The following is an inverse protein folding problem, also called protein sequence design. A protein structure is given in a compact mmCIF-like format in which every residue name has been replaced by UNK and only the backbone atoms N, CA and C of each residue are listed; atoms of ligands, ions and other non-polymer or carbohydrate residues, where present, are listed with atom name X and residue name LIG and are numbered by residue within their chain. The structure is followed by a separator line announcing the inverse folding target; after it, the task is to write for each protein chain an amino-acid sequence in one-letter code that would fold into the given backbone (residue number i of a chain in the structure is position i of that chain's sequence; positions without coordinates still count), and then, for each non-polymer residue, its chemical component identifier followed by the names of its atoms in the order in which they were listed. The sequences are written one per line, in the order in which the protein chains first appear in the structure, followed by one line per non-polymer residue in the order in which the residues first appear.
data_IF_521292282963
#
_entry.id   IF_521292282963
#
_cell.length_a   1.000
_cell.length_b   1.000
_cell.length_c   1.000
_cell.angle_alpha   90.00
_cell.angle_beta   90.00
_cell.angle_gamma   90.00
#
_symmetry.space_group_name_H-M   'P 1'
#
loop_
_entity.id
_entity.type
_entity.pdbx_description
1 polymer ?
#
# COMPACT_ATOMS: atom_id res chain seq x y z
N UNK A 1 -14.14 9.60 -15.73
CA UNK A 1 -13.12 9.31 -14.60
C UNK A 1 -13.85 9.36 -13.37
N UNK A 2 -14.64 9.82 -13.01
CA UNK A 2 -15.50 9.87 -11.08
C UNK A 2 -15.53 8.61 -11.00
N UNK A 3 -17.13 8.01 -11.89
CA UNK A 3 -17.71 6.68 -11.62
C UNK A 3 -16.81 5.83 -11.20
N UNK A 4 -15.85 5.57 -12.35
CA UNK A 4 -14.83 4.10 -12.13
C UNK A 4 -14.04 4.64 -10.89
N UNK A 5 -13.52 5.88 -10.19
CA UNK A 5 -12.72 5.97 -8.62
C UNK A 5 -13.57 5.91 -7.65
N UNK A 6 -15.32 5.83 -7.77
CA UNK A 6 -16.07 5.65 -7.03
C UNK A 6 -16.08 4.27 -6.81
N UNK A 7 -16.06 3.12 -7.65
CA UNK A 7 -16.02 2.14 -7.83
C UNK A 7 -14.72 1.22 -7.03
N UNK A 8 -13.84 1.51 -7.46
CA UNK A 8 -12.48 1.20 -7.11
C UNK A 8 -12.45 1.50 -5.75
N UNK A 9 -12.51 2.60 -5.48
CA UNK A 9 -12.92 3.24 -3.82
C UNK A 9 -13.21 2.15 -2.82
N UNK A 10 -14.77 2.20 -3.53
CA UNK A 10 -15.71 1.46 -2.52
C UNK A 10 -15.23 -0.05 -2.19
N UNK A 11 -15.10 -0.59 -3.48
CA UNK A 11 -14.24 -1.89 -3.69
C UNK A 11 -13.17 -1.97 -2.80
N UNK A 12 -12.25 -1.17 -2.83
CA UNK A 12 -10.91 -1.35 -1.68
C UNK A 12 -11.41 -0.89 -0.27
N UNK A 13 -12.14 0.11 0.02
CA UNK A 13 -12.26 0.01 1.35
C UNK A 13 -13.43 -1.50 1.97
N UNK A 14 -14.10 -2.04 1.16
CA UNK A 14 -15.01 -2.89 1.92
C UNK A 14 -13.79 -4.23 1.64
N UNK A 15 -12.45 -4.48 1.41
CA UNK A 15 -11.81 -5.21 0.85
C UNK A 15 -10.98 -5.30 1.93
N UNK A 16 -10.66 -4.03 2.32
CA UNK A 16 -9.79 -3.89 3.70
C UNK A 16 -10.42 -4.09 5.02
N UNK A 17 -11.42 -3.19 5.15
CA UNK A 17 -12.33 -3.90 6.08
C UNK A 17 -12.76 -5.48 6.06
N UNK A 18 -13.18 -5.93 5.35
CA UNK A 18 -13.33 -7.25 5.13
C UNK A 18 -11.79 -8.05 6.06
N UNK A 19 -10.87 -7.71 5.15
CA UNK A 19 -9.44 -8.23 5.60
C UNK A 19 -9.35 -7.70 6.94
N UNK A 20 -9.51 -7.13 7.54
CA UNK A 20 -9.52 -6.38 8.74
C UNK A 20 -10.23 -7.31 9.47
N UNK A 21 -11.35 -7.48 9.47
CA UNK A 21 -12.16 -7.89 9.93
C UNK A 21 -11.79 -9.16 10.68
N UNK A 22 -12.01 -9.87 9.53
CA UNK A 22 -10.81 -11.43 9.16
C UNK A 22 -9.83 -11.38 10.32
N UNK A 23 -9.03 -10.51 10.09
CA UNK A 23 -8.11 -10.88 10.89
C UNK A 23 -7.92 -10.33 12.28
N UNK A 24 -8.64 -9.83 12.61
CA UNK A 24 -8.79 -9.04 14.41
C UNK A 24 -10.02 -9.98 14.96
N UNK A 25 -11.02 -10.99 13.93
CA UNK A 25 -11.90 -11.54 14.76
C UNK A 25 -11.48 -13.14 15.36
N UNK A 26 -10.50 -13.82 15.35
CA UNK A 26 -9.62 -14.81 15.82
C UNK A 26 -9.64 -14.63 17.32
N UNK A 27 -9.08 -13.59 17.47
CA UNK A 27 -8.39 -13.28 18.75
C UNK A 27 -9.80 -13.45 19.97
N UNK A 28 -10.87 -12.99 19.40
CA UNK A 28 -12.30 -13.53 20.19
C UNK A 28 -12.59 -14.67 20.41
N UNK A 29 -11.99 -15.70 19.88
CA UNK A 29 -12.24 -17.09 19.67
C UNK A 29 -11.19 -18.01 20.99
N UNK A 30 -11.29 -19.22 21.17
CA UNK A 30 -10.39 -20.18 22.03
C UNK A 30 -9.80 -21.07 21.59
N UNK A 31 -8.87 -20.30 21.45
CA UNK A 31 -7.53 -21.62 20.58
C UNK A 31 -6.45 -20.99 20.95
N UNK A 32 -5.66 -22.26 20.91
CA UNK A 32 -3.83 -22.64 21.42
C UNK A 32 -4.13 -21.87 23.06
N UNK A 33 -5.25 -22.54 24.01
CA UNK A 33 -5.19 -22.05 25.21
C UNK A 33 -5.37 -20.36 25.24
N UNK A 34 -5.75 -19.71 24.47
CA UNK A 34 -5.98 -18.13 24.50
C UNK A 34 -7.27 -17.88 24.34
N UNK A 35 -7.19 -16.40 25.02
CA UNK A 35 -8.52 -15.89 24.56
C UNK A 35 -7.69 -14.12 24.28
N UNK A 36 -8.40 -13.65 23.13
CA UNK A 36 -7.61 -12.41 23.27
C UNK A 36 -5.66 -11.82 23.27
N UNK A 37 -5.59 -13.05 22.60
CA UNK A 37 -3.96 -13.47 22.95
C UNK A 37 -3.44 -12.96 24.27
N UNK A 38 -4.05 -13.74 25.20
CA UNK A 38 -3.48 -14.19 26.60
C UNK A 38 -4.23 -15.52 26.96
N UNK A 39 -3.13 -16.53 27.57
CA UNK A 39 -3.25 -17.69 27.75
C UNK A 39 -4.45 -17.81 29.09
N UNK A 40 -5.25 -18.38 28.83
CA UNK A 40 -6.12 -18.46 30.04
C UNK A 40 -6.38 -20.35 30.12
N UNK A 41 -6.52 -20.55 31.22
CA UNK A 41 -5.89 -21.86 31.50
C UNK A 41 -7.93 -22.45 31.00
N UNK A 42 -7.91 -23.95 30.43
CA UNK A 42 -8.92 -23.99 30.24
C UNK A 42 -10.35 -24.58 31.01
N UNK A 43 -9.88 -24.25 31.91
CA UNK A 43 -11.02 -24.34 33.23
C UNK A 43 -12.08 -23.63 33.80
N UNK A 44 -10.76 -22.03 33.25
CA UNK A 44 -11.70 -20.39 33.36
C UNK A 44 -11.79 -19.93 32.17
N UNK A 45 -12.01 -21.12 30.95
CA UNK A 45 -12.30 -20.30 29.92
C UNK A 45 -13.96 -19.99 29.93
N UNK A 46 -14.63 -20.75 30.69
CA UNK A 46 -16.22 -19.79 30.79
C UNK A 46 -16.52 -18.83 31.74
N UNK A 47 -15.89 -18.62 32.77
CA UNK A 47 -15.57 -17.28 33.88
C UNK A 47 -16.48 -16.71 33.33
N UNK A 48 -17.37 -16.03 34.05
CA UNK A 48 -18.52 -14.83 33.81
C UNK A 48 -17.32 -13.72 33.43
N UNK A 49 -16.24 -13.54 34.21
CA UNK A 49 -15.79 -12.21 33.97
C UNK A 49 -14.95 -12.34 32.15
N UNK A 50 -14.46 -13.58 32.58
CA UNK A 50 -13.67 -13.78 30.86
C UNK A 50 -14.41 -13.51 29.55
N UNK A 51 -15.81 -14.00 29.76
CA UNK A 51 -17.41 -14.17 29.03
C UNK A 51 -17.39 -12.65 28.47
N UNK A 52 -17.73 -12.04 29.79
CA UNK A 52 -17.99 -10.53 29.59
C UNK A 52 -17.02 -9.55 28.98
N UNK A 53 -15.48 -10.01 29.24
CA UNK A 53 -14.49 -9.15 28.28
C UNK A 53 -14.60 -9.45 26.93
N UNK A 54 -14.45 -11.05 26.61
CA UNK A 54 -14.47 -11.80 24.99
C UNK A 54 -16.14 -11.04 24.51
N UNK A 55 -16.99 -10.97 24.93
CA UNK A 55 -18.66 -10.58 24.13
C UNK A 55 -18.28 -9.35 24.07
N UNK A 56 -17.79 -8.36 24.95
CA UNK A 56 -17.83 -6.55 25.12
C UNK A 56 -17.34 -6.50 23.58
N UNK A 57 -15.54 -6.82 23.90
CA UNK A 57 -14.75 -6.61 22.97
C UNK A 57 -15.01 -7.21 21.64
N UNK A 58 -15.58 -8.39 21.30
CA UNK A 58 -16.45 -8.47 20.18
C UNK A 58 -17.28 -7.72 19.92
N UNK A 59 -18.46 -7.19 20.22
CA UNK A 59 -19.58 -6.42 20.26
C UNK A 59 -18.87 -5.21 19.75
N UNK A 60 -17.89 -4.57 20.66
CA UNK A 60 -17.55 -3.20 20.04
C UNK A 60 -16.58 -3.30 18.62
N UNK A 61 -15.93 -3.98 18.46
CA UNK A 61 -15.09 -4.29 17.26
C UNK A 61 -16.36 -4.60 16.12
N UNK A 62 -17.63 -5.31 16.05
CA UNK A 62 -18.42 -5.79 15.37
C UNK A 62 -19.15 -4.15 14.87
N UNK A 63 -19.51 -3.26 16.23
CA UNK A 63 -20.45 -1.95 15.72
C UNK A 63 -19.08 -0.98 15.27
N UNK A 64 -18.08 -1.04 15.19
CA UNK A 64 -16.71 -0.11 15.35
C UNK A 64 -16.80 -0.46 13.30
N UNK A 65 -16.65 -1.83 13.09
CA UNK A 65 -16.80 -2.28 11.65
C UNK A 65 -17.79 -1.73 10.79
N UNK A 66 -18.82 -1.83 11.17
CA UNK A 66 -20.29 -2.22 10.63
C UNK A 66 -20.70 -0.48 10.31
N UNK A 67 -19.75 0.87 11.54
CA UNK A 67 -19.83 1.86 11.41
C UNK A 67 -19.41 2.62 10.83
N UNK A 68 -18.33 1.96 10.08
CA UNK A 68 -16.77 2.06 9.18
C UNK A 68 -17.18 2.00 7.90
N UNK A 69 -17.75 0.69 7.77
CA UNK A 69 -18.77 0.15 6.51
C UNK A 69 -19.23 1.36 5.65
N UNK A 70 -20.29 2.08 6.72
CA UNK A 70 -21.07 3.06 6.33
C UNK A 70 -20.41 4.43 6.08
N UNK A 71 -19.35 4.87 6.88
CA UNK A 71 -18.45 5.94 7.05
C UNK A 71 -18.23 5.60 5.45
N UNK A 72 -17.00 5.05 5.25
CA UNK A 72 -16.10 4.57 4.17
C UNK A 72 -17.18 4.65 2.74
N UNK A 73 -18.30 4.04 2.64
CA UNK A 73 -19.25 4.20 1.82
C UNK A 73 -19.76 5.72 1.29
N UNK A 74 -19.83 6.34 2.69
CA UNK A 74 -20.43 7.82 2.09
C UNK A 74 -19.07 8.87 2.16
N UNK A 75 -18.08 8.32 2.68
CA UNK A 75 -16.64 9.28 1.64
C UNK A 75 -16.59 9.12 0.44
N UNK A 76 -16.39 8.09 -0.27
CA UNK A 76 -16.54 8.07 -1.55
C UNK A 76 -17.66 8.65 -2.54
N UNK A 77 -18.96 8.84 -1.47
CA UNK A 77 -19.46 9.71 -2.25
C UNK A 77 -18.92 11.92 -2.69
N UNK A 78 -17.92 12.03 -1.53
CA UNK A 78 -17.13 13.01 -2.19
C UNK A 78 -16.54 13.08 -3.63
N UNK A 79 -16.08 11.77 -4.06
CA UNK A 79 -15.49 11.91 -5.50
C UNK A 79 -16.18 12.95 -6.76
N UNK A 80 -17.58 12.84 -6.55
CA UNK A 80 -18.47 13.56 -7.29
C UNK A 80 -18.28 14.75 -7.29
N UNK A 81 -18.12 15.60 -6.09
CA UNK A 81 -18.47 17.03 -5.56
C UNK A 81 -16.49 17.78 -5.84
N UNK A 82 -15.50 16.97 -5.31
CA UNK A 82 -14.25 17.67 -5.67
C UNK A 82 -13.29 16.23 -5.13
N UNK A 83 -12.47 16.12 -6.08
CA UNK A 83 -11.48 15.01 -5.91
C UNK A 83 -10.53 15.45 -4.33
N UNK A 84 -10.16 16.38 -4.64
CA UNK A 84 -9.03 16.64 -4.00
C UNK A 84 -9.71 17.05 -1.87
N UNK A 85 -10.45 17.44 -1.73
CA UNK A 85 -11.72 17.41 -0.68
C UNK A 85 -11.76 15.70 -0.50
N UNK A 86 -12.15 14.89 -1.57
CA UNK A 86 -12.24 13.51 -1.08
C UNK A 86 -10.87 12.84 -0.41
N UNK A 87 -9.52 13.26 -1.14
CA UNK A 87 -8.56 12.36 -0.81
C UNK A 87 -7.64 12.65 0.19
N UNK A 88 -8.25 14.63 0.85
CA UNK A 88 -7.93 14.50 2.31
C UNK A 88 -8.91 13.84 3.11
N UNK A 89 -10.50 14.17 2.72
CA UNK A 89 -11.12 13.65 3.94
C UNK A 89 -10.46 11.87 3.98
N UNK A 90 -10.06 11.02 3.14
CA UNK A 90 -10.15 10.18 2.57
C UNK A 90 -8.63 9.56 3.79
N UNK A 91 -7.83 9.85 3.60
CA UNK A 91 -6.81 9.96 4.38
C UNK A 91 -7.12 9.84 5.98
N UNK A 92 -7.70 11.07 6.30
CA UNK A 92 -8.09 11.26 8.04
C UNK A 92 -9.01 10.03 8.45
N UNK A 93 -9.56 9.74 7.66
CA UNK A 93 -10.70 8.64 7.52
C UNK A 93 -9.76 7.09 7.96
N UNK A 94 -8.59 7.23 6.97
CA UNK A 94 -7.68 6.46 7.12
C UNK A 94 -7.22 5.56 8.69
N UNK A 95 -6.56 6.94 8.94
CA UNK A 95 -5.72 7.39 10.44
C UNK A 95 -7.06 6.70 11.62
N UNK A 96 -7.95 7.35 11.31
CA UNK A 96 -8.85 7.38 12.47
C UNK A 96 -9.19 5.61 11.96
N UNK A 97 -9.42 5.28 11.13
CA UNK A 97 -9.68 3.68 11.24
C UNK A 97 -8.43 2.60 11.64
N UNK A 98 -7.49 3.15 11.14
CA UNK A 98 -6.02 2.18 11.70
C UNK A 98 -6.44 2.20 13.31
N UNK A 99 -6.36 3.87 13.85
CA UNK A 99 -6.17 4.10 15.26
C UNK A 99 -7.26 2.78 15.83
N UNK A 100 -8.26 2.87 15.49
CA UNK A 100 -9.25 2.11 16.00
C UNK A 100 -9.63 0.73 15.80
N UNK A 101 -9.18 0.11 14.46
CA UNK A 101 -9.07 -1.12 14.39
C UNK A 101 -7.62 -1.61 15.48
N UNK A 102 -7.00 -1.09 15.69
CA UNK A 102 -5.72 -1.25 16.47
C UNK A 102 -5.85 -1.34 18.39
N UNK A 103 -6.42 -0.63 18.35
CA UNK A 103 -7.30 -0.19 20.11
C UNK A 103 -8.27 -0.99 20.48
N UNK A 104 -9.25 -1.28 19.89
CA UNK A 104 -10.46 -2.06 20.67
C UNK A 104 -9.66 -3.62 20.96
N UNK A 105 -9.08 -3.87 19.99
CA UNK A 105 -8.63 -5.02 20.77
C UNK A 105 -7.70 -4.89 21.66
N UNK A 106 -6.80 -4.65 21.57
CA UNK A 106 -5.67 -4.26 22.73
C UNK A 106 -6.23 -3.52 23.94
N UNK A 107 -7.48 -2.85 23.76
CA UNK A 107 -7.79 -2.64 24.77
C UNK A 107 -8.51 -3.76 25.76
N UNK A 108 -8.96 -4.64 25.11
CA UNK A 108 -9.70 -5.90 25.50
C UNK A 108 -8.75 -6.85 25.91
N UNK A 109 -7.78 -7.18 25.24
CA UNK A 109 -6.03 -7.79 25.85
C UNK A 109 -5.77 -7.47 26.86
N UNK A 110 -5.58 -5.84 27.26
CA UNK A 110 -4.67 -5.49 28.69
C UNK A 110 -5.89 -6.05 30.02
N UNK A 111 -7.45 -5.72 29.13
CA UNK A 111 -8.45 -6.21 30.40
C UNK A 111 -8.21 -7.71 30.93
N UNK A 112 -8.27 -8.83 29.71
CA UNK A 112 -7.83 -9.95 29.98
C UNK A 112 -6.62 -10.36 30.65
N UNK A 113 -5.70 -9.74 30.56
CA UNK A 113 -3.86 -9.67 30.95
C UNK A 113 -4.63 -9.25 32.35
N UNK A 114 -4.75 -7.92 32.78
CA UNK A 114 -5.01 -7.74 34.04
C UNK A 114 -5.86 -8.90 35.19
N UNK A 115 -7.45 -9.34 34.28
CA UNK A 115 -7.99 -10.66 35.18
C UNK A 115 -7.22 -11.99 35.56
N UNK A 116 -6.16 -11.90 34.40
CA UNK A 116 -5.19 -13.43 34.34
C UNK A 116 -4.31 -13.07 35.55
N UNK A 117 -3.97 -12.02 35.57
CA UNK A 117 -2.98 -11.34 36.68
C UNK A 117 -3.49 -11.27 38.32
N UNK A 118 -4.67 -10.39 38.39
CA UNK A 118 -5.65 -10.63 39.88
C UNK A 118 -5.79 -12.06 39.57
N UNK A 119 -6.52 -12.77 39.17
CA UNK A 119 -6.59 -14.30 39.38
C UNK A 119 -6.22 -15.20 39.83
N UNK A 120 -4.15 -14.95 39.30
CA UNK A 120 -3.38 -15.91 39.93
C UNK A 120 -3.12 -16.98 38.54
N UNK A 121 -3.91 -16.46 37.31
CA UNK A 121 -3.97 -17.92 36.75
C UNK A 121 -2.41 -18.01 35.72
N UNK A 122 -1.47 -17.29 36.03
CA UNK A 122 -0.19 -17.89 35.76
C UNK A 122 0.49 -19.20 35.93
N UNK A 123 0.96 -20.00 34.80
CA UNK A 123 1.29 -21.20 35.10
C UNK A 123 2.94 -21.21 35.53
N UNK A 124 3.58 -21.27 36.24
CA UNK A 124 4.92 -20.50 37.34
C UNK A 124 5.57 -21.57 36.33
N UNK A 125 5.49 -23.29 36.25
CA UNK A 125 6.36 -23.81 35.70
C UNK A 125 6.55 -23.75 34.03
N UNK A 126 5.57 -22.97 33.51
CA UNK A 126 5.81 -22.46 32.20
C UNK A 126 6.12 -21.01 32.33
N UNK A 127 6.53 -20.27 33.34
CA UNK A 127 7.04 -18.56 33.31
C UNK A 127 8.24 -18.63 32.27
N UNK A 128 8.49 -18.03 31.89
CA UNK A 128 9.77 -17.25 30.80
C UNK A 128 10.34 -18.32 30.79
N UNK A 129 9.90 -19.81 29.93
CA UNK A 129 10.57 -21.18 29.33
C UNK A 129 11.02 -20.95 27.65
N UNK A 130 11.97 -20.55 27.04
CA UNK A 130 12.45 -20.84 26.31
C UNK A 130 13.01 -22.53 25.79
N UNK A 131 12.12 -23.10 24.69
CA UNK A 131 12.72 -24.45 24.52
C UNK A 131 13.49 -23.66 22.94
N UNK A 132 14.75 -24.68 22.97
CA UNK A 132 15.60 -24.56 21.96
C UNK A 132 15.87 -26.07 21.72
N UNK A 133 14.88 -26.74 20.26
CA UNK A 133 15.33 -27.38 19.38
C UNK A 133 16.34 -27.38 18.94
N UNK A 134 17.93 -28.14 18.87
CA UNK A 134 18.75 -28.12 18.48
C UNK A 134 19.02 -28.22 17.41
N UNK A 135 18.03 -29.78 16.48
CA UNK A 135 18.13 -30.18 15.76
C UNK A 135 17.68 -29.69 14.93
N UNK A 136 16.35 -28.75 14.98
CA UNK A 136 15.70 -27.72 14.01
C UNK A 136 16.84 -26.42 14.16
N UNK A 137 17.39 -26.05 14.60
CA UNK A 137 18.83 -24.92 14.69
C UNK A 137 19.57 -25.72 13.72
N UNK A 138 20.17 -26.63 13.75
CA UNK A 138 20.68 -27.43 12.76
C UNK A 138 21.02 -27.01 11.49
N UNK A 139 19.52 -27.44 11.07
CA UNK A 139 18.92 -27.09 9.68
C UNK A 139 18.11 -25.54 9.88
N UNK A 140 18.30 -24.98 10.26
CA UNK A 140 18.25 -23.56 10.04
C UNK A 140 19.19 -22.97 8.84
N UNK A 141 18.57 -22.62 7.85
CA UNK A 141 19.38 -22.33 6.54
C UNK A 141 19.29 -23.69 5.48
N UNK A 142 19.01 -24.38 6.13
CA UNK A 142 18.93 -25.69 4.87
C UNK A 142 17.33 -25.37 4.41
N UNK A 143 17.55 -25.11 3.09
CA UNK A 143 16.46 -24.43 2.25
C UNK A 143 15.61 -25.71 1.43
N UNK A 144 14.63 -26.04 1.50
CA UNK A 144 13.73 -26.86 0.26
C UNK A 144 13.68 -26.02 -0.98
N UNK A 145 13.64 -24.73 -0.91
CA UNK A 145 13.21 -23.64 -2.08
C UNK A 145 14.36 -22.92 -1.75
N UNK A 146 15.81 -22.33 -3.26
CA UNK A 146 16.58 -21.40 -3.38
C UNK A 146 15.77 -19.75 -3.42
N UNK A 147 16.05 -19.04 -2.40
CA UNK A 147 16.03 -17.99 -2.77
C UNK A 147 16.34 -17.00 -3.95
N UNK A 148 17.95 -18.00 -4.40
CA UNK A 148 18.28 -17.28 -5.68
C UNK A 148 17.70 -17.48 -7.00
N UNK A 149 16.81 -18.20 -7.14
CA UNK A 149 15.63 -17.91 -8.36
C UNK A 149 15.32 -16.49 -8.15
N UNK A 150 14.87 -15.70 -7.16
CA UNK A 150 14.78 -14.10 -7.39
C UNK A 150 15.47 -13.50 -8.21
N UNK A 151 16.78 -13.83 -8.78
CA UNK A 151 18.49 -13.72 -9.50
C UNK A 151 17.54 -13.63 -10.92
N UNK A 152 16.95 -14.52 -11.33
CA UNK A 152 16.48 -14.66 -12.46
C UNK A 152 15.40 -14.08 -12.96
N UNK A 153 14.25 -13.10 -11.54
CA UNK A 153 13.55 -12.51 -12.09
C UNK A 153 13.97 -11.22 -12.34
N UNK A 154 14.96 -10.51 -11.35
CA UNK A 154 15.62 -9.20 -11.40
C UNK A 154 16.32 -9.05 -12.96
N UNK A 155 16.74 -10.53 -13.22
CA UNK A 155 17.12 -10.13 -14.31
C UNK A 155 17.05 -9.93 -15.43
N UNK A 156 15.52 -10.33 -15.77
CA UNK A 156 14.56 -10.53 -16.67
C UNK A 156 14.47 -9.32 -16.87
N UNK A 157 13.64 -8.45 -15.81
CA UNK A 157 13.09 -7.30 -15.54
C UNK A 157 13.92 -5.76 -15.29
N UNK A 158 15.71 -6.16 -15.42
CA UNK A 158 16.54 -5.65 -15.95
C UNK A 158 16.54 -5.63 -17.66
N UNK A 159 16.28 -6.69 -18.02
CA UNK A 159 16.58 -6.89 -19.25
C UNK A 159 15.79 -6.18 -20.26
N UNK A 160 14.17 -6.29 -19.53
CA UNK A 160 13.42 -5.36 -20.66
C UNK A 160 13.50 -4.23 -20.39
N UNK A 161 14.07 -3.53 -19.46
CA UNK A 161 14.12 -1.95 -19.12
C UNK A 161 15.33 -1.35 -20.37
N UNK A 162 16.68 -2.44 -20.63
CA UNK A 162 17.44 -1.99 -21.40
C UNK A 162 17.19 -0.89 -22.45
N UNK A 163 16.40 -1.21 -23.34
CA UNK A 163 15.78 -0.83 -24.86
C UNK A 163 15.31 0.54 -24.60
N UNK A 164 14.56 0.61 -23.38
CA UNK A 164 14.24 2.14 -23.07
C UNK A 164 15.14 3.10 -22.45
N UNK A 165 16.47 2.33 -22.04
CA UNK A 165 17.39 3.31 -21.94
C UNK A 165 18.29 3.74 -23.08
N UNK A 166 18.58 2.89 -23.76
CA UNK A 166 19.30 2.81 -25.14
C UNK A 166 18.29 3.94 -26.18
N UNK A 167 17.49 3.24 -26.38
CA UNK A 167 16.34 3.93 -27.32
C UNK A 167 16.16 5.69 -27.08
N UNK A 168 15.71 6.23 -25.86
CA UNK A 168 15.43 7.36 -25.30
C UNK A 168 14.63 8.07 -25.73
N UNK A 169 13.47 7.29 -25.99
CA UNK A 169 11.54 7.52 -26.24
C UNK A 169 11.38 8.43 -25.19
N UNK A 170 11.35 9.53 -25.18
CA UNK A 170 10.95 10.72 -24.07
C UNK A 170 9.57 10.45 -23.82
N UNK A 171 8.87 10.20 -24.66
CA UNK A 171 7.17 9.95 -24.42
C UNK A 171 7.09 9.66 -23.40
N UNK A 172 7.10 8.28 -23.13
CA UNK A 172 6.94 7.41 -21.88
C UNK A 172 7.79 6.82 -21.01
N UNK A 173 9.10 7.94 -20.94
CA UNK A 173 10.34 7.27 -20.35
C UNK A 173 10.13 7.24 -19.04
N UNK A 174 9.54 8.21 -18.26
CA UNK A 174 8.78 8.89 -16.54
C UNK A 174 8.10 7.58 -16.50
N UNK A 175 6.95 7.16 -17.26
CA UNK A 175 6.09 6.01 -16.63
C UNK A 175 6.71 4.55 -16.61
N UNK A 176 7.62 4.32 -17.57
CA UNK A 176 8.31 3.08 -17.78
C UNK A 176 9.46 3.17 -16.73
N UNK A 177 9.98 4.14 -16.08
CA UNK A 177 11.25 3.66 -15.78
C UNK A 177 10.73 3.93 -13.78
N UNK A 178 9.53 4.23 -13.76
CA UNK A 178 8.69 4.05 -12.48
C UNK A 178 8.14 2.52 -12.54
N UNK A 179 7.55 2.34 -13.35
CA UNK A 179 6.97 0.69 -13.16
C UNK A 179 8.23 -0.16 -13.26
N UNK A 180 9.26 0.28 -14.04
CA UNK A 180 10.50 -1.01 -13.54
C UNK A 180 10.75 -0.70 -12.37
N UNK A 181 11.03 0.66 -11.56
CA UNK A 181 11.83 1.09 -10.35
C UNK A 181 10.95 0.25 -9.19
N UNK A 182 9.46 -0.13 -9.41
CA UNK A 182 8.05 -0.59 -8.79
C UNK A 182 8.17 -2.09 -8.30
N UNK A 183 8.47 -2.67 -9.65
CA UNK A 183 9.22 -3.78 -10.00
C UNK A 183 9.94 -4.10 -9.57
N UNK A 184 10.94 -3.85 -9.49
CA UNK A 184 12.48 -4.33 -8.93
C UNK A 184 12.05 -4.39 -7.43
N UNK A 185 11.71 -3.17 -7.13
CA UNK A 185 11.88 -2.89 -5.90
C UNK A 185 10.78 -4.08 -5.05
N UNK A 186 9.90 -4.73 -5.50
CA UNK A 186 8.56 -5.62 -4.97
C UNK A 186 9.91 -7.03 -5.16
N UNK A 187 10.06 -7.13 -6.59
CA UNK A 187 11.51 -8.38 -6.15
C UNK A 187 12.54 -8.71 -6.01
N UNK A 188 13.58 -7.33 -5.35
CA UNK A 188 14.31 -7.35 -4.03
C UNK A 188 13.60 -7.18 -2.70
N UNK A 189 12.54 -6.78 -2.40
CA UNK A 189 11.80 -6.99 -1.09
C UNK A 189 11.66 -8.84 -0.84
N UNK A 190 11.18 -9.12 -2.20
CA UNK A 190 10.65 -10.18 -1.78
C UNK A 190 11.93 -11.66 -1.62
N UNK A 191 13.34 -11.29 -2.40
CA UNK A 191 14.37 -11.70 -2.12
C UNK A 191 14.91 -11.68 -0.86
N UNK A 192 14.52 -10.26 -0.38
CA UNK A 192 15.50 -10.13 1.32
C UNK A 192 14.47 -10.69 1.75
N UNK A 193 13.16 -10.88 2.17
CA UNK A 193 11.98 -11.44 2.83
C UNK A 193 12.13 -12.78 2.94
N UNK A 194 12.20 -13.80 1.54
CA UNK A 194 12.48 -15.21 1.54
C UNK A 194 14.20 -15.40 2.02
N UNK A 195 14.92 -14.83 2.07
CA UNK A 195 15.90 -15.09 2.46
C UNK A 195 16.08 -15.04 3.97
N UNK A 196 15.23 -13.79 4.29
CA UNK A 196 14.99 -14.17 5.79
C UNK A 196 14.07 -15.36 6.28
N UNK A 197 13.41 -15.70 6.07
CA UNK A 197 12.49 -16.83 6.40
C UNK A 197 13.20 -17.77 6.23
N UNK A 198 14.18 -18.40 5.19
CA UNK A 198 15.09 -19.65 5.24
C UNK A 198 15.92 -19.54 6.48
N UNK A 199 16.23 -18.33 7.31
CA UNK A 199 16.76 -18.61 8.59
C UNK A 199 15.79 -18.44 10.00
N UNK A 200 14.94 -17.68 9.41
CA UNK A 200 14.08 -17.23 10.98
C UNK A 200 13.30 -18.54 11.40
N UNK A 201 12.54 -19.26 10.70
CA UNK A 201 11.74 -20.37 10.52
C UNK A 201 12.20 -22.11 11.87
N UNK A 202 12.30 -21.89 12.72
CA UNK A 202 13.25 -22.38 13.95
C UNK A 202 12.17 -23.05 15.24
N UNK A 203 10.80 -22.66 14.79
CA UNK A 203 9.87 -22.43 16.29
C UNK A 203 10.02 -24.31 16.57
N UNK A 204 9.60 -24.16 17.55
CA UNK A 204 9.54 -25.24 18.73
C UNK A 204 7.82 -25.63 19.16
N UNK A 205 7.31 -26.23 18.78
CA UNK A 205 5.90 -26.57 18.81
C UNK A 205 5.89 -27.70 19.67
N UNK A 206 6.57 -28.81 19.66
CA UNK A 206 6.16 -29.79 20.21
C UNK A 206 7.84 -30.68 21.17
N UNK A 207 7.85 -31.35 22.53
CA UNK A 207 8.84 -32.11 22.76
C UNK A 207 9.33 -32.62 21.41
N UNK A 208 8.41 -33.33 20.75
CA UNK A 208 8.96 -34.07 19.54
C UNK A 208 9.66 -33.24 18.20
N UNK A 209 11.13 -33.65 18.29
CA UNK A 209 11.78 -33.05 17.37
C UNK A 209 11.47 -33.12 15.91
N UNK A 210 11.07 -34.23 15.59
CA UNK A 210 10.22 -34.82 14.42
C UNK A 210 9.44 -33.90 13.50
N UNK A 211 8.46 -34.11 14.72
CA UNK A 211 7.36 -33.08 14.11
C UNK A 211 7.38 -31.37 14.06
N UNK A 212 8.81 -31.04 14.71
CA UNK A 212 8.80 -29.76 15.11
C UNK A 212 9.89 -29.45 13.29
N UNK A 213 10.64 -30.55 12.63
CA UNK A 213 11.61 -30.16 12.17
C UNK A 213 10.62 -30.22 10.19
N UNK A 214 9.24 -30.69 10.77
CA UNK A 214 8.53 -31.08 9.60
C UNK A 214 7.62 -30.01 9.24
N UNK A 215 7.37 -29.58 10.29
CA UNK A 215 6.30 -28.29 10.45
C UNK A 215 7.16 -27.14 9.80
N UNK A 216 8.40 -26.95 10.53
CA UNK A 216 9.46 -25.62 10.40
C UNK A 216 9.61 -26.03 8.39
N UNK A 217 10.12 -26.89 8.21
CA UNK A 217 10.59 -27.65 6.96
C UNK A 217 8.92 -26.88 5.82
N UNK A 218 8.02 -27.34 6.46
CA UNK A 218 6.76 -27.40 5.20
C UNK A 218 6.26 -25.55 5.31
N UNK A 219 6.41 -24.92 6.44
CA UNK A 219 6.15 -23.48 6.52
C UNK A 219 7.53 -22.86 5.62
N UNK A 220 8.35 -23.35 5.92
CA UNK A 220 9.69 -22.63 5.08
C UNK A 220 8.88 -22.90 3.13
N UNK A 221 8.84 -24.00 3.20
CA UNK A 221 8.47 -24.41 1.73
C UNK A 221 7.37 -23.82 1.20
N UNK A 222 6.21 -23.52 2.20
CA UNK A 222 4.94 -22.51 1.36
C UNK A 222 5.59 -21.27 1.15
N UNK A 223 6.19 -20.34 2.53
CA UNK A 223 6.48 -19.67 2.13
C UNK A 223 7.62 -18.67 1.07
N UNK A 224 8.17 -19.70 0.91
CA UNK A 224 9.46 -19.78 0.04
C UNK A 224 8.46 -19.40 -1.56
N UNK A 225 7.47 -20.51 -1.86
CA UNK A 225 6.64 -20.10 -2.64
C UNK A 225 6.33 -19.57 -3.47
N UNK A 226 5.62 -18.90 -1.74
CA UNK A 226 4.53 -17.48 -2.66
C UNK A 226 5.77 -16.74 -2.62
N UNK A 227 6.70 -16.60 -2.00
CA UNK A 227 7.79 -15.36 -2.24
C UNK A 227 8.42 -15.50 -4.01
N UNK A 228 8.20 -16.52 -4.65
CA UNK A 228 8.64 -16.77 -5.78
C UNK A 228 7.67 -16.29 -6.45
N UNK A 229 6.36 -17.15 -6.48
CA UNK A 229 5.39 -16.63 -7.31
C UNK A 229 5.08 -15.11 -7.24
N UNK A 230 5.12 -14.06 -5.84
CA UNK A 230 5.03 -12.86 -6.44
C UNK A 230 5.90 -12.03 -6.97
N UNK A 231 7.56 -12.27 -6.98
CA UNK A 231 8.11 -12.11 -7.83
C UNK A 231 8.39 -12.14 -8.81
N UNK A 232 8.24 -13.52 -9.20
CA UNK A 232 7.65 -14.14 -10.51
C UNK A 232 6.37 -13.59 -11.43
N UNK A 233 5.37 -13.47 -11.20
CA UNK A 233 4.38 -13.09 -11.69
C UNK A 233 4.34 -11.49 -11.78
N UNK A 234 4.50 -10.90 -10.89
CA UNK A 234 5.15 -9.65 -10.59
C UNK A 234 5.91 -9.16 -11.77
N UNK A 235 6.67 -9.57 -12.35
CA UNK A 235 8.35 -10.09 -13.16
C UNK A 235 7.08 -9.97 -14.77
N UNK A 236 6.70 -10.87 -14.56
CA UNK A 236 5.98 -11.31 -15.90
C UNK A 236 4.85 -10.23 -16.53
N UNK A 237 3.75 -9.27 -15.21
CA UNK A 237 3.26 -8.37 -15.84
C UNK A 237 4.56 -6.95 -15.95
N UNK A 238 5.07 -6.74 -15.14
CA UNK A 238 5.81 -5.81 -15.98
C UNK A 238 7.18 -5.48 -17.41
N UNK A 239 7.22 -7.14 -17.65
CA UNK A 239 7.86 -7.13 -19.12
C UNK A 239 6.76 -7.66 -20.20
N UNK A 240 5.46 -8.14 -19.45
CA UNK A 240 4.47 -7.50 -20.44
C UNK A 240 4.20 -6.21 -21.11
N UNK A 241 4.22 -5.11 -20.16
CA UNK A 241 4.18 -3.88 -20.45
C UNK A 241 5.03 -3.25 -21.22
N UNK A 242 6.65 -3.60 -20.86
CA UNK A 242 7.78 -2.89 -21.05
C UNK A 242 7.97 -3.85 -23.04
N UNK A 243 7.71 -5.20 -23.01
CA UNK A 243 7.55 -5.40 -24.22
C UNK A 243 6.31 -5.11 -25.11
N UNK A 244 5.54 -4.80 -24.68
CA UNK A 244 4.36 -4.21 -25.97
C UNK A 244 4.65 -3.01 -26.06
N UNK A 245 4.55 -2.11 -25.40
CA UNK A 245 5.19 -0.63 -25.02
C UNK A 245 6.24 -0.44 -26.37
N UNK A 246 7.26 -1.56 -26.15
CA UNK A 246 8.60 -1.40 -27.19
C UNK A 246 8.25 -1.76 -28.53
N UNK A 247 6.99 -2.43 -28.27
CA UNK A 247 7.01 -3.19 -29.75
C UNK A 247 6.19 -2.13 -30.69
N UNK A 248 4.83 -1.79 -29.77
CA UNK A 248 3.93 -0.80 -30.71
C UNK A 248 3.96 0.34 -30.42
N UNK A 249 5.22 0.75 -29.63
CA UNK A 249 4.95 2.52 -29.89
C UNK A 249 4.22 3.31 -28.72
N UNK A 250 3.22 2.47 -28.56
CA UNK A 250 1.73 3.05 -27.62
C UNK A 250 1.81 2.35 -26.64
N UNK A 251 1.19 2.62 -25.86
CA UNK A 251 0.55 2.02 -24.11
C UNK A 251 -1.21 2.25 -23.93
N UNK A 252 -1.76 1.80 -24.57
CA UNK A 252 -3.11 1.24 -24.60
C UNK A 252 -3.83 1.31 -23.44
N UNK A 253 -5.21 1.11 -22.95
CA UNK A 253 -5.56 1.71 -21.40
C UNK A 253 -6.34 0.03 -21.32
N UNK A 254 -5.94 -0.92 -22.53
CA UNK A 254 -6.01 -2.79 -22.40
C UNK A 254 -4.78 -2.97 -21.83
N UNK A 255 -3.71 -2.64 -22.05
CA UNK A 255 -2.59 -3.10 -21.24
C UNK A 255 -2.61 -2.97 -20.33
N UNK A 256 -3.10 -1.74 -19.23
CA UNK A 256 -3.64 -1.96 -18.23
C UNK A 256 -4.20 -2.37 -17.60
N UNK A 257 -5.10 -2.79 -18.12
CA UNK A 257 -6.11 -4.07 -17.77
C UNK A 257 -5.21 -5.55 -17.53
N UNK A 258 -4.33 -6.38 -18.51
CA UNK A 258 -3.86 -7.40 -19.10
C UNK A 258 -2.59 -7.12 -17.28
N UNK A 259 -2.00 -5.78 -17.16
CA UNK A 259 -1.03 -5.47 -16.29
C UNK A 259 -2.33 -6.14 -14.71
N UNK A 260 -3.36 -5.07 -14.37
CA UNK A 260 -3.83 -5.07 -13.23
C UNK A 260 -4.15 -6.67 -13.27
N UNK A 261 -5.11 -7.38 -13.84
CA UNK A 261 -5.35 -8.68 -14.15
C UNK A 261 -4.58 -9.74 -13.39
N UNK A 262 -2.80 -9.74 -13.75
CA UNK A 262 -1.48 -10.09 -13.69
C UNK A 262 -1.30 -10.04 -12.10
N UNK A 263 -0.90 -8.40 -11.80
CA UNK A 263 -1.41 -8.27 -10.39
C UNK A 263 -1.91 -8.96 -9.32
N UNK A 264 -3.40 -8.65 -10.12
CA UNK A 264 -4.51 -9.96 -9.12
C UNK A 264 -4.19 -11.09 -9.07
N UNK A 265 -3.39 -12.39 -9.97
CA UNK A 265 -3.14 -13.14 -10.18
C UNK A 265 -1.73 -13.41 -9.05
N UNK A 266 -0.89 -12.44 -9.26
CA UNK A 266 -0.14 -12.36 -8.32
C UNK A 266 -0.15 -12.02 -6.64
N UNK A 267 -1.33 -11.42 -6.41
CA UNK A 267 -1.72 -11.60 -4.74
C UNK A 267 -2.30 -12.90 -4.50
N UNK A 268 -3.00 -13.57 -5.74
CA UNK A 268 -3.45 -14.82 -5.36
C UNK A 268 -2.64 -16.04 -5.16
N UNK A 269 -1.75 -15.97 -6.04
CA UNK A 269 -0.78 -16.85 -6.11
C UNK A 269 0.55 -16.24 -4.53
N UNK A 270 0.23 -15.36 -3.77
CA UNK A 270 1.18 -15.43 -2.57
C UNK A 270 0.52 -15.60 -1.54
N UNK A 271 -1.16 -15.49 -1.73
CA UNK A 271 -1.93 -15.93 -0.35
C UNK A 271 -2.55 -17.52 -0.39
N UNK A 272 -2.38 -18.00 -1.38
CA UNK A 272 -2.69 -19.31 -1.57
C UNK A 272 -1.83 -19.90 -0.97
N UNK A 273 -0.39 -20.00 -1.20
CA UNK A 273 0.35 -20.81 -0.89
C UNK A 273 0.28 -20.63 0.93
N UNK A 274 0.38 -19.64 1.04
CA UNK A 274 0.19 -19.50 2.59
C UNK A 274 -0.72 -19.85 3.41
N UNK A 275 -1.88 -19.63 2.51
CA UNK A 275 -2.97 -20.51 3.20
C UNK A 275 -3.17 -21.76 3.44
N UNK A 276 -2.30 -22.22 2.26
CA UNK A 276 -2.14 -23.89 2.32
C UNK A 276 -1.43 -24.31 3.52
N UNK A 277 -0.13 -23.43 3.26
CA UNK A 277 1.03 -23.92 4.67
C UNK A 277 0.23 -23.75 5.93
N UNK A 278 -0.63 -22.91 5.98
CA UNK A 278 -1.06 -22.86 7.48
C UNK A 278 -2.13 -23.60 8.23
N UNK A 279 -2.88 -24.30 7.17
CA UNK A 279 -3.78 -25.04 6.65
C UNK A 279 -3.02 -26.53 7.10
N UNK A 280 -1.96 -27.09 6.33
CA UNK A 280 -1.21 -28.13 7.00
C UNK A 280 -0.35 -28.16 7.98
N UNK A 281 -0.01 -26.98 8.18
CA UNK A 281 0.36 -26.73 10.16
C UNK A 281 -0.19 -27.13 11.26
N UNK A 282 -1.56 -26.72 10.75
CA UNK A 282 -2.67 -27.07 11.46
C UNK A 282 -3.03 -28.67 11.43
N UNK A 283 -3.21 -29.14 10.70
CA UNK A 283 -3.51 -30.83 10.45
C UNK A 283 -1.89 -31.21 11.04
N UNK A 284 -1.32 -30.94 11.05
CA UNK A 284 0.56 -31.84 11.76
C UNK A 284 0.26 -31.63 12.90
N UNK A 285 -0.48 -30.29 13.53
CA UNK A 285 -0.08 -30.34 15.32
C UNK A 285 -1.30 -30.37 15.81
N UNK A 286 -2.32 -31.23 14.76
CA UNK A 286 -3.94 -31.79 15.49
C UNK A 286 -3.26 -33.11 16.06
N UNK A 287 -2.26 -33.71 15.58
CA UNK A 287 -1.98 -35.00 16.10
C UNK A 287 -0.67 -34.73 17.50
N UNK A 288 -0.33 -33.85 17.67
CA UNK A 288 0.60 -33.58 18.53
C UNK A 288 0.30 -33.88 20.22
N UNK A 289 1.04 -35.24 20.70
CA UNK A 289 0.51 -35.30 21.89
C UNK A 289 1.22 -35.00 22.93
N UNK A 290 2.39 -33.94 22.71
CA UNK A 290 3.08 -33.52 23.64
C UNK A 290 3.54 -31.86 23.07
N UNK A 291 2.00 -31.48 23.19
CA UNK A 291 2.58 -30.27 22.91
C UNK A 291 3.41 -29.11 24.02
N UNK A 292 4.49 -27.97 23.26
CA UNK A 292 4.85 -26.69 24.29
C UNK A 292 3.91 -25.74 24.49
N UNK A 293 3.67 -25.20 25.65
CA UNK A 293 2.36 -24.15 25.64
C UNK A 293 3.76 -23.58 26.60
N UNK A 294 4.21 -22.22 26.19
CA UNK A 294 5.10 -21.16 26.97
C UNK A 294 4.22 -20.15 27.56
N UNK A 295 3.97 -19.91 28.59
CA UNK A 295 3.89 -18.70 29.40
C UNK A 295 4.33 -17.57 29.55
N UNK A 296 4.45 -16.43 27.86
CA UNK A 296 4.84 -15.00 27.57
C UNK A 296 4.53 -13.96 28.14
N UNK A 297 3.51 -14.25 28.30
CA UNK A 297 2.44 -12.92 28.22
C UNK A 297 2.74 -11.81 29.05
N UNK A 298 3.58 -12.07 29.80
CA UNK A 298 4.54 -10.91 30.53
C UNK A 298 5.45 -9.62 29.70
N UNK A 299 6.13 -10.84 28.72
CA UNK A 299 6.20 -9.87 27.02
C UNK A 299 5.68 -9.35 26.71
N UNK A 300 4.10 -9.25 26.33
CA UNK A 300 3.23 -8.72 25.74
C UNK A 300 2.00 -7.82 26.25
N UNK A 301 2.04 -7.69 27.64
CA UNK A 301 0.97 -7.44 28.28
C UNK A 301 0.53 -5.74 27.94
N UNK A 302 0.95 -4.94 27.22
CA UNK A 302 0.71 -3.82 26.29
C UNK A 302 -0.10 -4.32 25.08
N UNK A 303 -0.13 -5.25 24.57
CA UNK A 303 -0.18 -5.56 23.18
C UNK A 303 0.47 -5.51 22.17
N UNK A 304 1.80 -4.94 22.89
CA UNK A 304 3.44 -5.62 21.83
C UNK A 304 4.12 -6.08 22.59
N UNK A 305 5.08 -6.89 21.61
CA UNK A 305 6.04 -7.30 22.68
C UNK A 305 7.42 -6.68 22.56
N UNK A 306 7.54 -7.14 24.01
CA UNK A 306 8.85 -6.48 24.90
C UNK A 306 9.69 -7.22 25.61
N UNK A 307 10.69 -8.26 25.13
CA UNK A 307 12.05 -8.67 25.19
C UNK A 307 13.04 -8.42 25.55
N UNK A 308 13.36 -8.13 26.89
CA UNK A 308 15.10 -7.56 26.72
C UNK A 308 16.20 -8.52 26.40
N UNK A 309 15.87 -10.04 26.84
CA UNK A 309 16.93 -10.79 26.57
C UNK A 309 16.44 -12.12 25.30
N UNK A 310 15.56 -11.57 24.59
CA UNK A 310 15.06 -12.18 22.82
C UNK A 310 16.50 -10.85 22.05
N UNK A 311 17.34 -11.25 21.39
CA UNK A 311 18.25 -10.72 20.46
C UNK A 311 17.35 -10.03 19.32
N UNK A 312 16.77 -10.98 19.11
CA UNK A 312 15.47 -10.89 17.52
C UNK A 312 14.60 -9.58 17.55
N UNK A 313 14.31 -8.58 16.62
CA UNK A 313 14.23 -7.01 16.13
C UNK A 313 12.98 -7.97 16.01
N UNK A 314 12.57 -8.37 15.22
CA UNK A 314 11.17 -9.02 14.49
C UNK A 314 11.43 -9.93 14.55
N UNK A 315 9.85 -10.59 15.19
CA UNK A 315 9.26 -12.37 16.23
C UNK A 315 8.03 -12.36 15.56
N UNK A 316 7.58 -13.56 15.43
CA UNK A 316 6.65 -13.97 14.81
C UNK A 316 5.29 -13.48 15.81
N UNK A 317 4.45 -12.43 14.79
CA UNK A 317 3.10 -12.30 16.12
C UNK A 317 2.37 -13.19 16.59
N UNK A 318 2.21 -13.01 17.86
CA UNK A 318 1.44 -14.22 18.74
C UNK A 318 -0.22 -13.55 17.99
N UNK A 319 -0.47 -12.82 17.66
CA UNK A 319 -1.91 -12.24 17.28
C UNK A 319 -2.16 -12.83 16.20
N UNK A 320 -1.04 -12.78 15.31
CA UNK A 320 -2.04 -13.45 13.94
C UNK A 320 -0.68 -14.24 13.48
N UNK A 321 -1.06 -15.15 12.98
CA UNK A 321 0.07 -16.86 12.58
C UNK A 321 0.27 -16.03 11.31
N UNK A 322 2.07 -15.99 11.13
CA UNK A 322 2.09 -15.91 9.97
C UNK A 322 2.72 -14.54 9.56
N UNK A 323 2.15 -13.29 10.44
CA UNK A 323 2.78 -12.00 10.61
C UNK A 323 3.93 -11.97 11.76
N UNK A 324 4.77 -10.94 11.15
CA UNK A 324 5.94 -10.51 12.32
C UNK A 324 5.69 -9.34 12.95
N UNK A 325 6.14 -9.62 14.29
CA UNK A 325 5.92 -7.86 14.82
C UNK A 325 7.51 -7.52 15.33
N UNK A 326 7.32 -6.35 15.94
CA UNK A 326 8.76 -5.43 16.63
C UNK A 326 9.14 -6.09 18.10
N UNK A 327 10.19 -5.95 18.68
CA UNK A 327 10.74 -6.45 19.89
C UNK A 327 11.06 -4.89 20.65
N UNK A 328 9.73 -4.26 20.69
CA UNK A 328 10.29 -2.85 21.28
C UNK A 328 11.60 -2.44 22.15
N UNK A 329 11.64 -3.65 23.33
CA UNK A 329 12.58 -3.55 23.92
C UNK A 329 13.92 -3.14 23.29
N UNK A 330 14.33 -3.60 22.30
CA UNK A 330 15.38 -2.97 21.39
C UNK A 330 14.88 -1.79 20.42
N UNK A 331 16.25 -0.94 20.75
CA UNK A 331 16.82 0.60 19.92
C UNK A 331 16.27 0.36 18.26
N UNK A 332 16.71 -0.64 17.75
CA UNK A 332 16.28 -0.72 16.18
C UNK A 332 15.01 -0.90 15.87
N UNK A 333 14.07 -1.42 17.18
CA UNK A 333 12.16 -1.53 16.23
C UNK A 333 12.23 -0.15 16.77
N UNK A 334 12.71 0.81 17.59
CA UNK A 334 12.00 2.04 17.39
C UNK A 334 12.78 2.71 16.62
N UNK A 335 14.07 2.89 15.86
CA UNK A 335 14.08 3.90 15.05
C UNK A 335 13.62 3.42 13.80
N UNK A 336 13.50 2.06 13.72
CA UNK A 336 12.46 2.08 12.44
C UNK A 336 11.27 2.41 12.09
N UNK A 337 10.04 2.47 13.20
CA UNK A 337 8.72 2.35 13.63
C UNK A 337 8.93 4.07 13.44
N UNK A 338 10.05 5.22 14.34
CA UNK A 338 9.90 6.32 13.77
C UNK A 338 10.45 6.78 12.45
N UNK A 339 11.82 6.32 12.02
CA UNK A 339 11.31 5.97 10.60
C UNK A 339 10.50 6.10 10.00
N UNK A 340 9.84 4.96 9.79
CA UNK A 340 8.09 5.02 9.15
C UNK A 340 7.54 5.41 9.35
N UNK A 341 7.06 6.03 10.25
CA UNK A 341 6.28 7.06 10.77
C UNK A 341 6.60 9.20 10.13
N UNK A 342 8.01 8.86 9.87
CA UNK A 342 8.32 10.34 9.50
C UNK A 342 8.23 9.98 8.26
N UNK A 343 8.78 9.29 7.58
CA UNK A 343 8.19 9.05 6.00
C UNK A 343 6.98 9.12 5.69
N UNK A 344 5.64 8.22 6.66
CA UNK A 344 4.67 8.05 6.20
C UNK A 344 3.74 9.66 6.43
N UNK A 345 4.38 10.76 7.59
CA UNK A 345 4.19 11.97 7.72
C UNK A 345 4.43 12.80 6.62
N UNK A 346 5.62 12.50 6.53
CA UNK A 346 6.04 13.31 5.66
C UNK A 346 5.64 13.42 4.12
N UNK A 347 5.53 12.24 3.28
CA UNK A 347 4.10 11.56 2.54
C UNK A 347 2.77 12.59 2.08
N UNK A 348 2.13 12.46 3.61
CA UNK A 348 0.75 13.09 4.19
C UNK A 348 1.01 14.46 3.61
N UNK A 349 1.65 15.07 3.93
CA UNK A 349 1.53 16.56 4.20
C UNK A 349 2.37 17.22 2.52
N UNK A 350 3.15 16.01 1.91
CA UNK A 350 3.55 16.51 0.61
C UNK A 350 1.91 16.34 -0.31
N UNK A 351 0.97 14.99 0.37
CA UNK A 351 0.02 15.10 -0.60
C UNK A 351 -1.32 15.95 -0.04
N UNK A 352 -1.44 17.00 0.94
CA UNK A 352 -1.91 18.11 1.43
C UNK A 352 -1.60 18.89 0.76
N UNK A 353 -0.23 19.84 0.77
CA UNK A 353 0.21 20.71 0.07
C UNK A 353 -0.14 20.77 -1.52
N UNK A 354 0.01 19.50 -2.04
CA UNK A 354 -0.33 19.46 -3.17
C UNK A 354 -1.75 19.47 -3.89
N UNK A 355 -2.50 18.73 -3.22
CA UNK A 355 -3.79 18.87 -3.27
C UNK A 355 -4.76 19.95 -2.61
N UNK A 356 -4.21 21.15 -1.59
CA UNK A 356 -4.98 22.00 -1.83
C UNK A 356 -4.90 23.05 -2.46
N UNK A 357 -4.04 23.73 -3.41
CA UNK A 357 -4.39 24.46 -4.77
C UNK A 357 -5.39 23.99 -5.44
N UNK A 358 -5.82 22.77 -5.33
CA UNK A 358 -6.95 21.93 -6.32
C UNK A 358 -8.33 22.23 -5.75
N UNK A 359 -8.64 22.56 -4.67
CA UNK A 359 -10.16 22.77 -3.78
C UNK A 359 -11.16 23.49 -4.18
N UNK A 360 -10.20 24.82 -4.60
CA UNK A 360 -11.03 25.97 -5.76
C UNK A 360 -9.91 26.25 -6.43
N UNK A 361 -10.12 25.65 -7.44
CA UNK A 361 -9.37 25.92 -8.88
C UNK A 361 -9.79 27.11 -9.56
N UNK A 362 -9.38 28.11 -9.73
CA UNK A 362 -9.17 29.02 -10.78
C UNK A 362 -8.33 29.46 -11.45
N UNK A 363 -8.53 30.04 -12.80
CA UNK A 363 -7.47 30.79 -13.66
C UNK A 363 -7.64 31.68 -13.24
N UNK A 364 -6.21 32.50 -13.60
CA UNK A 364 -5.78 33.40 -13.05
C UNK A 364 -4.71 33.95 -14.30
N UNK A 365 -5.26 35.04 -15.29
CA UNK A 365 -4.84 35.32 -16.59
C UNK A 365 -4.13 36.95 -16.03
N UNK A 366 -3.04 37.46 -16.37
CA UNK A 366 -2.75 38.75 -16.01
C UNK A 366 -1.91 39.07 -17.09
N UNK A 367 -2.22 40.21 -17.88
CA UNK A 367 -0.85 40.93 -18.64
C UNK A 367 -0.59 41.96 -17.74
N UNK A 368 0.98 42.23 -17.69
CA UNK A 368 1.23 43.15 -16.92
C UNK A 368 3.04 43.85 -17.88
N UNK A 369 2.89 45.18 -18.12
CA UNK A 369 4.20 45.35 -18.54
C UNK A 369 4.88 44.18 -19.88
N UNK A 370 3.79 43.88 -20.67
CA UNK A 370 4.41 43.11 -21.66
C UNK A 370 4.53 41.69 -21.58
N UNK A 371 4.06 41.43 -20.14
CA UNK A 371 4.31 40.34 -19.67
C UNK A 371 2.47 39.29 -19.34
N UNK A 372 2.74 38.47 -20.05
CA UNK A 372 1.48 37.53 -19.68
C UNK A 372 1.49 36.55 -18.59
N UNK A 373 0.86 36.55 -17.56
CA UNK A 373 1.03 34.82 -16.77
C UNK A 373 0.04 34.74 -16.48
N UNK A 374 -0.39 33.54 -16.81
CA UNK A 374 -1.14 32.37 -16.87
C UNK A 374 -0.72 31.36 -15.56
N UNK A 375 -1.72 31.51 -14.37
CA UNK A 375 -1.94 30.46 -13.77
C UNK A 375 -3.10 29.58 -12.82
N UNK A 376 -2.89 28.14 -12.40
CA UNK A 376 -4.05 27.44 -11.98
C UNK A 376 -3.42 26.62 -11.46
N UNK A 377 -4.01 25.99 -10.55
CA UNK A 377 -3.75 25.19 -9.59
C UNK A 377 -2.56 24.26 -8.78
N UNK A 378 -1.77 25.73 -8.44
CA UNK A 378 -0.40 25.52 -8.21
C UNK A 378 1.11 25.71 -8.91
N UNK A 379 0.30 25.71 -10.83
CA UNK A 379 1.18 25.88 -11.61
C UNK A 379 0.85 27.59 -12.04
N UNK A 380 2.54 28.32 -12.94
CA UNK A 380 2.38 29.10 -13.54
C UNK A 380 2.88 29.00 -14.59
N UNK A 381 2.66 29.74 -15.87
CA UNK A 381 3.66 30.52 -16.93
C UNK A 381 3.62 31.87 -17.47
N UNK A 382 5.25 31.95 -17.46
CA UNK A 382 5.02 33.60 -17.68
C UNK A 382 5.68 33.52 -19.41
N UNK A 383 5.38 34.22 -20.13
CA UNK A 383 5.52 34.90 -21.57
C UNK A 383 5.68 36.42 -21.38
N UNK A 384 6.74 36.94 -22.19
CA UNK A 384 6.76 38.03 -22.96
C UNK A 384 6.22 38.07 -24.05
N UNK A 385 5.12 39.48 -24.35
CA UNK A 385 4.63 39.18 -25.40
C UNK A 385 5.08 39.44 -26.75
N UNK A 386 6.34 39.76 -26.52
CA UNK A 386 7.11 40.15 -27.82
C UNK A 386 7.94 38.55 -28.24
N UNK A 387 7.83 37.22 -27.31
CA UNK A 387 8.30 36.46 -27.69
C UNK A 387 7.19 35.08 -28.59
N UNK A 388 6.24 36.17 -28.43
CA UNK A 388 5.23 35.11 -29.24
C UNK A 388 5.20 35.18 -31.22
N UNK A 389 5.49 33.62 -30.85
CA UNK A 389 5.64 33.42 -32.72
C UNK A 389 4.47 32.73 -33.21
N UNK A 390 3.68 32.49 -32.46
CA UNK A 390 2.21 31.87 -33.43
C UNK A 390 1.17 31.95 -31.78
N UNK A 391 0.01 32.83 -32.07
CA UNK A 391 -1.39 32.54 -31.35
C UNK A 391 -2.53 32.32 -32.11
N UNK A 392 -3.16 31.29 -31.80
CA UNK A 392 -4.53 30.66 -32.24
C UNK A 392 -5.77 30.23 -31.51
N UNK A 393 -6.71 31.21 -32.05
CA UNK A 393 -8.02 30.39 -31.00
C UNK A 393 -8.85 29.00 -31.65
N UNK A 394 -8.65 28.48 -30.75
CA UNK A 394 -9.42 27.06 -31.07
C UNK A 394 -10.61 26.81 -30.39
N UNK A 395 -11.59 26.01 -31.13
CA UNK A 395 -12.42 25.51 -30.12
C UNK A 395 -12.29 24.15 -29.51
N UNK A 396 -11.22 23.37 -29.86
CA UNK A 396 -10.85 21.88 -29.12
C UNK A 396 -9.70 22.17 -29.08
N UNK A 397 -8.63 21.42 -28.09
CA UNK A 397 -7.25 21.01 -28.13
C UNK A 397 -7.26 20.18 -29.49
N UNK A 398 -5.99 20.55 -29.71
CA UNK A 398 -5.44 19.81 -30.69
C UNK A 398 -5.47 18.53 -30.72
N UNK A 399 -5.41 17.49 -31.71
CA UNK A 399 -5.79 15.74 -32.05
C UNK A 399 -4.19 15.65 -31.35
N UNK A 400 -3.64 15.38 -30.58
CA UNK A 400 -2.71 14.93 -29.80
C UNK A 400 -2.41 14.49 -28.71
N UNK A 401 -1.58 13.36 -28.63
CA UNK A 401 -1.22 12.35 -27.30
C UNK A 401 -1.07 13.19 -26.32
N UNK A 402 -1.70 14.15 -25.78
CA UNK A 402 -1.02 14.84 -24.33
C UNK A 402 -0.94 13.85 -23.38
N UNK A 403 0.83 13.44 -22.72
CA UNK A 403 1.04 13.15 -21.59
C UNK A 403 1.16 13.82 -20.40
N UNK A 404 0.11 13.70 -19.59
CA UNK A 404 0.63 14.68 -18.18
C UNK A 404 1.92 13.94 -17.40
N UNK A 405 2.93 15.01 -17.62
CA UNK A 405 4.17 14.93 -17.00
C UNK A 405 4.09 15.38 -15.41
N UNK A 406 3.80 16.77 -14.57
CA UNK A 406 2.91 16.98 -13.46
C UNK A 406 1.96 18.12 -13.88
N UNK A 407 0.84 17.69 -13.08
CA UNK A 407 -0.21 18.16 -12.79
C UNK A 407 -1.54 17.93 -12.75
N UNK A 408 -2.55 17.81 -12.84
CA UNK A 408 -3.54 17.69 -12.51
C UNK A 408 -4.85 17.44 -13.84
N UNK A 409 -5.03 16.65 -13.71
CA UNK A 409 -5.79 15.66 -15.52
C UNK A 409 -7.03 15.41 -14.39
N UNK A 410 -8.67 15.82 -15.09
CA UNK A 410 -9.44 15.26 -14.14
C UNK A 410 -10.68 15.29 -15.59
N UNK A 411 -12.34 14.72 -14.87
CA UNK A 411 -13.30 14.95 -16.17
C UNK A 411 -13.46 16.11 -16.37
N UNK A 412 -13.05 17.53 -15.68
CA UNK A 412 -13.69 18.99 -15.45
C UNK A 412 -12.41 20.17 -15.69
N UNK A 413 -10.60 19.40 -15.79
CA UNK A 413 -9.97 20.49 -16.01
C UNK A 413 -8.21 19.26 -16.46
N UNK A 414 -7.64 19.91 -17.18
CA UNK A 414 -6.21 19.76 -17.36
C UNK A 414 -5.45 20.88 -16.85
N UNK A 415 -4.73 21.01 -16.00
CA UNK A 415 -3.87 22.11 -15.51
C UNK A 415 -2.29 21.17 -14.92
N UNK A 416 -1.42 21.86 -15.44
CA UNK A 416 0.04 21.69 -15.40
C UNK A 416 0.91 21.50 -16.87
N UNK A 417 1.41 20.60 -16.29
CA UNK A 417 2.93 20.62 -17.55
C UNK A 417 2.72 19.30 -18.27
N UNK A 418 2.43 19.37 -19.36
CA UNK A 418 1.80 18.01 -20.38
C UNK A 418 3.55 17.72 -21.65
N UNK A 419 3.05 16.34 -21.93
CA UNK A 419 4.09 16.38 -23.27
C UNK A 419 3.39 15.57 -24.41
N UNK A 420 2.77 16.53 -25.86
CA UNK A 420 2.23 15.92 -26.43
C UNK A 420 2.90 15.35 -27.54
N UNK A 421 2.73 14.22 -27.89
CA UNK A 421 3.66 13.30 -29.07
C UNK A 421 3.79 14.23 -30.32
N UNK A 422 3.39 14.83 -30.69
CA UNK A 422 4.05 15.78 -32.15
C UNK A 422 4.27 16.98 -31.58
N UNK A 423 3.74 18.08 -30.74
CA UNK A 423 3.38 19.08 -30.07
C UNK A 423 4.97 19.10 -28.80
N UNK A 424 5.13 18.51 -28.60
CA UNK A 424 6.79 18.10 -27.43
C UNK A 424 6.19 18.85 -26.14
N UNK A 425 6.86 19.84 -25.13
CA UNK A 425 6.60 19.74 -24.05
C UNK A 425 5.53 21.21 -24.25
N UNK A 426 4.55 21.28 -23.31
CA UNK A 426 3.19 22.07 -23.09
C UNK A 426 2.83 22.20 -21.97
N UNK A 427 2.00 23.37 -21.63
CA UNK A 427 1.41 23.48 -20.40
C UNK A 427 0.21 23.77 -20.97
N UNK A 428 -0.91 23.11 -20.21
CA UNK A 428 -2.67 23.17 -20.43
C UNK A 428 -2.84 24.20 -19.16
N UNK A 429 -3.52 24.84 -18.83
CA UNK A 429 -4.64 25.53 -18.01
C UNK A 429 -5.92 25.34 -18.91
N UNK A 430 -6.33 24.39 -19.14
CA UNK A 430 -7.64 24.43 -19.80
C UNK A 430 -8.53 23.37 -19.03
N UNK A 431 -10.24 24.04 -18.86
CA UNK A 431 -11.11 23.65 -18.30
C UNK A 431 -12.41 22.81 -19.28
N UNK A 432 -12.31 21.68 -18.78
CA UNK A 432 -13.59 20.81 -19.82
C UNK A 432 -14.81 21.96 -19.91
N UNK A 433 -15.35 21.97 -20.92
CA UNK A 433 -16.63 22.11 -21.43
C UNK A 433 -16.57 23.84 -21.82
N UNK A 434 -14.97 24.43 -21.63
CA UNK A 434 -15.51 26.05 -22.07
C UNK A 434 -14.73 26.09 -23.49
N UNK A 435 -14.98 27.08 -24.02
CA UNK A 435 -14.23 27.36 -25.22
C UNK A 435 -14.31 28.84 -25.31
N UNK A 436 -13.66 29.67 -26.29
CA UNK A 436 -12.28 29.06 -26.63
C UNK A 436 -11.60 28.82 -26.22
N UNK A 437 -10.64 27.89 -26.88
CA UNK A 437 -9.07 27.96 -25.97
C UNK A 437 -7.90 28.27 -26.75
N UNK A 438 -7.32 29.07 -26.27
CA UNK A 438 -6.00 30.04 -26.42
C UNK A 438 -5.09 29.18 -26.64
N UNK A 439 -4.43 29.10 -27.89
CA UNK A 439 -2.94 28.41 -28.29
C UNK A 439 -2.09 29.74 -28.28
N UNK A 440 -0.97 29.62 -27.43
CA UNK A 440 -0.15 30.35 -27.53
C UNK A 440 1.59 29.73 -27.52
N UNK A 441 2.12 30.14 -28.70
CA UNK A 441 3.26 29.30 -28.96
C UNK A 441 4.29 30.61 -28.73
N UNK A 442 5.60 30.62 -28.06
CA UNK A 442 6.82 31.57 -28.14
C UNK A 442 8.52 30.57 -28.50
N UNK A 443 9.00 30.84 -28.07
CA UNK A 443 10.80 30.11 -28.96
C UNK A 443 10.93 28.80 -28.24
N UNK A 444 10.65 29.02 -26.69
CA UNK A 444 10.62 28.02 -25.59
C UNK A 444 9.44 27.23 -24.85
N UNK A 445 8.16 28.01 -25.18
CA UNK A 445 7.07 27.91 -25.00
C UNK A 445 5.82 27.21 -25.42
N UNK A 446 5.37 26.37 -25.19
CA UNK A 446 3.71 26.23 -25.55
C UNK A 446 2.84 26.56 -24.40
N UNK A 447 1.52 26.96 -24.72
CA UNK A 447 0.82 26.83 -23.69
C UNK A 447 -0.76 26.86 -23.79
N UNK A 448 -1.60 26.51 -23.47
CA UNK A 448 -2.97 26.33 -24.09
C UNK A 448 -3.65 26.43 -22.79
N UNK A 449 -4.62 28.00 -22.64
CA UNK A 449 -5.77 28.36 -21.78
C UNK A 449 -6.67 28.61 -22.60
N UNK A 450 -7.88 28.44 -21.75
CA UNK A 450 -9.37 28.68 -21.58
C UNK A 450 -9.80 29.71 -20.43
N UNK A 451 -10.81 30.11 -20.24
CA UNK A 451 -11.87 30.35 -18.89
C UNK A 451 -13.03 29.94 -18.74
N UNK A 452 -13.56 30.30 -17.47
CA UNK A 452 -15.08 30.04 -17.28
C UNK A 452 -15.68 31.36 -17.36
N UNK A 453 -15.32 32.04 -17.25
CA UNK A 453 -15.48 33.71 -17.59
C UNK A 453 -15.88 34.00 -19.16
N UNK A 454 -17.41 34.18 -19.38
CA UNK A 454 -17.38 33.90 -21.42
C UNK A 454 -16.31 35.35 -21.65
N UNK A 455 -15.82 35.54 -22.58
CA UNK A 455 -15.57 36.77 -23.41
C UNK A 455 -14.12 36.90 -22.90
N UNK A 456 -13.41 36.51 -21.95
CA UNK A 456 -11.99 36.79 -21.16
C UNK A 456 -11.17 36.05 -22.60
N UNK A 457 -11.09 35.05 -22.84
CA UNK A 457 -10.50 34.28 -23.57
C UNK A 457 -10.19 35.27 -24.96
N UNK A 458 -11.26 35.74 -25.60
CA UNK A 458 -12.00 36.45 -27.01
C UNK A 458 -11.00 37.67 -26.63
N UNK A 459 -11.10 38.38 -25.55
CA UNK A 459 -10.53 39.94 -25.14
C UNK A 459 -9.27 39.88 -25.42
N UNK A 460 -8.73 38.59 -24.22
CA UNK A 460 -7.33 38.58 -23.98
C UNK A 460 -6.16 38.16 -25.81
N UNK A 461 -7.46 37.65 -26.44
CA UNK A 461 -6.74 37.09 -27.66
C UNK A 461 -6.39 38.53 -28.83
N UNK A 462 -7.65 39.55 -28.63
CA UNK A 462 -7.31 40.51 -29.33
C UNK A 462 -6.65 41.35 -29.16
N UNK A 463 -5.97 41.63 -27.24
CA UNK A 463 -5.36 42.34 -26.54
C UNK A 463 -4.12 41.85 -26.89
N UNK A 464 -3.44 40.76 -27.36
CA UNK A 464 -2.13 40.30 -27.61
C UNK A 464 -1.95 40.23 -29.28
N UNK A 465 -2.79 40.56 -30.02
CA UNK A 465 -3.17 40.96 -31.35
C UNK A 465 -2.38 42.47 -31.73
N UNK A 466 -2.15 42.74 -30.61
CA UNK A 466 -1.83 44.82 -30.83
C UNK A 466 -0.22 44.75 -30.61
#
# INVERSE_FOLDING_TARGET
MEIMMFIIFIITNLIIILCMQFAYTHAYKYENGMYLNVHIPSSHKEDAEVTEIVTTGKCKMKHFQIANVIISIAICFIVFFNIAVFVLVYIIWMFAYIFGIIHIPNSSHRKMYALKIQKGWIIEAQRKKVYIDTRVSAEAGATTVSYKWHALFLITELAAYIPYFMLGDTHYNILMISLFLCSVLISTLSLVFHAFINKSERHVYSMDSKLNLIVNNTMKKYKSIAMLLLSGLNAVAWIYVALYTGITGILPASSYYVYIFIQLITVLGFIVPIYMGLNRKKELLSANTSPIDVDDDEYWKTGYYYNPDDKHILIENRMQSGNYTFNYAKKGAWIFTGITCTITAGCIILVFVCMLPLINIQEKITLTNNNLTISAGGYTSEIDVNDITELKLLDELPDDSFLRTNGASTDSYDIGRYEGRTLGKCSLYVFDGYSPILMIRSDDTLVFVNSKEDGEIERLYVELCQ
#
